data_IF_004737366422
#
_entry.id   IF_004737366422
#
_cell.length_a   1.000
_cell.length_b   1.000
_cell.length_c   1.000
_cell.angle_alpha   90.00
_cell.angle_beta   90.00
_cell.angle_gamma   90.00
#
_symmetry.space_group_name_H-M   'P 1'
#
loop_
_entity.id
_entity.type
_entity.pdbx_description
1 polymer ?
#
# COMPACT_ATOMS: atom_id res chain seq x y z
N UNK A 1 -51.04 -17.92 -4.86
CA UNK A 1 -49.76 -16.68 -5.60
C UNK A 1 -49.30 -15.77 -4.40
N UNK A 2 -48.20 -16.07 -3.98
CA UNK A 2 -47.07 -16.37 -4.62
C UNK A 2 -46.23 -16.95 -4.55
N UNK A 3 -45.50 -18.31 -5.13
CA UNK A 3 -44.21 -19.56 -5.00
C UNK A 3 -43.03 -18.40 -5.38
N UNK A 4 -42.40 -18.25 -4.40
CA UNK A 4 -40.69 -18.03 -4.72
C UNK A 4 -40.16 -19.83 -5.01
N UNK A 5 -39.32 -19.89 -6.01
CA UNK A 5 -38.92 -20.77 -6.48
C UNK A 5 -37.75 -21.70 -5.57
N UNK A 6 -37.73 -22.88 -5.41
CA UNK A 6 -36.98 -23.79 -4.59
C UNK A 6 -35.34 -23.79 -5.64
N UNK A 7 -34.11 -22.83 -4.98
CA UNK A 7 -32.79 -22.91 -5.48
C UNK A 7 -31.86 -24.10 -4.97
N UNK A 8 -32.30 -25.24 -5.46
CA UNK A 8 -31.42 -26.29 -5.23
C UNK A 8 -30.14 -26.50 -6.31
N UNK A 9 -29.18 -26.92 -5.92
CA UNK A 9 -27.77 -27.02 -6.46
C UNK A 9 -26.90 -26.39 -6.96
N UNK A 10 -26.10 -25.65 -5.99
CA UNK A 10 -24.71 -25.55 -5.90
C UNK A 10 -24.15 -26.34 -4.65
N UNK A 11 -23.19 -27.52 -4.75
CA UNK A 11 -22.81 -28.25 -4.12
C UNK A 11 -22.22 -27.53 -2.54
N UNK A 12 -23.19 -27.61 -1.69
CA UNK A 12 -22.67 -27.01 0.00
C UNK A 12 -22.79 -28.23 0.84
N UNK A 13 -21.67 -27.79 1.25
CA UNK A 13 -21.12 -28.94 2.85
C UNK A 13 -22.38 -28.15 3.90
N UNK A 14 -23.34 -29.05 4.49
CA UNK A 14 -24.54 -29.54 5.14
C UNK A 14 -24.60 -27.29 5.94
N UNK A 15 -25.64 -26.19 5.24
CA UNK A 15 -25.98 -25.09 5.76
C UNK A 15 -26.88 -25.63 6.90
N UNK A 16 -28.07 -27.20 6.35
CA UNK A 16 -29.20 -27.56 6.99
C UNK A 16 -28.68 -27.84 8.16
N UNK A 17 -27.99 -28.27 8.92
CA UNK A 17 -27.31 -28.32 10.76
C UNK A 17 -27.52 -27.45 11.49
N UNK A 18 -27.36 -26.29 10.52
CA UNK A 18 -27.56 -25.62 11.66
C UNK A 18 -28.98 -24.42 11.99
N UNK A 19 -29.42 -24.18 13.34
CA UNK A 19 -30.61 -23.56 13.58
C UNK A 19 -30.98 -22.23 12.66
N UNK A 20 -32.02 -22.14 12.43
CA UNK A 20 -32.68 -21.00 10.82
C UNK A 20 -32.68 -19.87 11.26
N UNK A 21 -32.13 -19.07 12.01
CA UNK A 21 -31.40 -18.03 12.51
C UNK A 21 -29.90 -17.95 12.00
N UNK A 22 -28.96 -18.91 12.30
CA UNK A 22 -27.76 -18.68 12.18
C UNK A 22 -27.79 -19.56 10.65
N UNK A 23 -28.45 -20.02 9.96
CA UNK A 23 -28.20 -20.13 7.89
C UNK A 23 -28.19 -18.84 7.57
N UNK A 24 -29.76 -18.10 8.17
CA UNK A 24 -29.92 -16.92 7.52
C UNK A 24 -28.46 -15.69 8.05
N UNK A 25 -28.08 -15.78 8.97
CA UNK A 25 -26.87 -15.01 9.08
C UNK A 25 -25.36 -15.67 8.25
N UNK A 26 -25.22 -16.66 8.16
CA UNK A 26 -24.42 -17.58 7.44
C UNK A 26 -24.27 -17.02 5.69
N UNK A 27 -25.59 -16.65 5.18
CA UNK A 27 -25.92 -16.78 3.84
C UNK A 27 -25.78 -15.04 3.62
N UNK A 28 -26.28 -14.23 4.72
CA UNK A 28 -25.73 -12.80 4.83
C UNK A 28 -24.19 -12.42 4.42
N UNK A 29 -23.75 -13.45 5.16
CA UNK A 29 -22.17 -13.16 5.35
C UNK A 29 -21.10 -13.70 4.25
N UNK A 30 -22.04 -14.89 3.86
CA UNK A 30 -21.50 -15.70 2.40
C UNK A 30 -21.54 -14.59 1.22
N UNK A 31 -22.30 -14.10 1.20
CA UNK A 31 -23.10 -13.09 0.05
C UNK A 31 -22.32 -11.58 -0.06
N UNK A 32 -21.86 -11.66 1.71
CA UNK A 32 -21.04 -10.34 1.54
C UNK A 32 -19.82 -10.37 1.29
N UNK A 33 -19.52 -11.50 1.18
CA UNK A 33 -17.83 -12.21 0.68
C UNK A 33 -16.78 -12.47 2.13
N UNK A 34 -17.77 -12.57 3.24
CA UNK A 34 -16.94 -12.11 4.57
C UNK A 34 -16.30 -13.76 4.94
N UNK A 35 -17.09 -14.31 4.63
CA UNK A 35 -16.69 -15.68 4.68
C UNK A 35 -17.00 -16.72 3.76
N UNK A 36 -16.71 -17.61 3.58
CA UNK A 36 -16.77 -18.27 2.94
C UNK A 36 -17.44 -19.88 2.93
N UNK A 37 -18.28 -20.94 1.82
CA UNK A 37 -18.83 -21.81 2.67
C UNK A 37 -18.20 -22.82 2.78
N UNK A 38 -17.26 -23.43 2.54
CA UNK A 38 -15.94 -24.14 3.33
C UNK A 38 -15.60 -22.94 4.75
N UNK A 39 -15.35 -22.47 5.35
CA UNK A 39 -15.38 -21.52 6.52
C UNK A 39 -16.72 -22.58 7.69
N UNK A 40 -17.41 -22.24 6.61
CA UNK A 40 -18.90 -22.99 7.94
C UNK A 40 -18.70 -24.47 8.75
N UNK A 41 -17.31 -25.12 7.96
CA UNK A 41 -16.83 -26.30 8.58
C UNK A 41 -16.34 -26.07 9.60
N UNK A 42 -15.72 -24.69 9.94
CA UNK A 42 -14.37 -24.50 10.90
C UNK A 42 -14.92 -23.07 11.56
N UNK A 43 -15.80 -24.09 13.00
CA UNK A 43 -16.16 -22.13 13.49
C UNK A 43 -15.58 -21.70 14.12
N UNK A 44 -14.10 -21.57 14.37
CA UNK A 44 -13.25 -20.80 14.79
C UNK A 44 -12.55 -19.53 13.49
N UNK A 45 -12.58 -20.48 12.49
CA UNK A 45 -12.03 -19.64 10.75
C UNK A 45 -13.36 -18.26 10.64
N UNK A 46 -14.27 -18.78 10.71
CA UNK A 46 -15.59 -17.98 10.53
C UNK A 46 -15.63 -16.83 11.48
N UNK A 47 -15.58 -17.49 12.80
CA UNK A 47 -16.06 -16.51 13.46
C UNK A 47 -14.27 -15.27 14.08
N UNK A 48 -13.01 -15.84 13.43
CA UNK A 48 -12.03 -14.62 12.86
C UNK A 48 -12.22 -13.72 12.14
N UNK A 49 -12.98 -14.42 10.91
CA UNK A 49 -13.37 -13.49 9.53
C UNK A 49 -14.09 -12.62 9.86
N UNK A 50 -15.19 -12.67 10.92
CA UNK A 50 -16.58 -11.74 10.83
C UNK A 50 -15.87 -10.77 11.40
N UNK A 51 -15.24 -11.42 13.01
CA UNK A 51 -14.39 -10.32 13.73
C UNK A 51 -14.05 -9.62 13.33
N UNK A 52 -12.61 -9.73 12.57
CA UNK A 52 -11.89 -9.08 11.56
C UNK A 52 -12.71 -8.36 10.86
N UNK A 53 -13.88 -8.26 9.82
CA UNK A 53 -14.25 -7.93 9.30
C UNK A 53 -15.37 -6.56 9.89
N UNK A 54 -16.09 -7.33 11.28
CA UNK A 54 -16.42 -5.97 12.49
C UNK A 54 -15.22 -5.15 12.42
N UNK A 55 -14.39 -5.54 13.17
CA UNK A 55 -13.23 -4.66 13.74
C UNK A 55 -13.06 -3.50 12.61
N UNK A 56 -12.76 -4.40 11.26
CA UNK A 56 -12.15 -3.14 10.13
C UNK A 56 -13.42 -2.04 9.87
N UNK A 57 -14.41 -2.30 9.48
CA UNK A 57 -15.45 -1.27 9.18
C UNK A 57 -15.77 -0.94 10.59
N UNK A 58 -15.78 -0.98 11.50
CA UNK A 58 -15.81 0.05 13.01
C UNK A 58 -15.20 0.89 12.95
N UNK A 59 -13.54 0.63 12.46
CA UNK A 59 -12.84 1.65 12.85
C UNK A 59 -12.99 2.78 12.30
N UNK A 60 -13.74 2.89 10.97
CA UNK A 60 -13.89 4.02 10.40
C UNK A 60 -12.83 4.68 10.21
N UNK A 61 -11.61 4.21 9.58
CA UNK A 61 -10.28 4.85 9.35
C UNK A 61 -10.20 4.99 8.08
N UNK A 62 -9.97 6.44 7.63
CA UNK A 62 -10.07 7.42 7.06
C UNK A 62 -9.61 7.02 5.70
N UNK A 63 -8.19 6.11 5.64
CA UNK A 63 -8.13 5.48 4.49
C UNK A 63 -8.72 4.90 3.58
N UNK A 64 -9.58 3.85 4.65
CA UNK A 64 -10.09 2.82 3.97
C UNK A 64 -11.17 2.63 2.94
N UNK A 65 -11.34 2.05 1.50
CA UNK A 65 -11.42 2.44 0.92
C UNK A 65 -12.93 1.43 0.03
N UNK A 66 -11.99 0.11 0.64
CA UNK A 66 -12.97 -1.28 0.61
C UNK A 66 -12.40 -2.46 0.67
N UNK A 67 -13.37 -3.81 0.75
CA UNK A 67 -13.04 -5.55 0.18
C UNK A 67 -12.36 -5.55 -1.11
N UNK A 68 -11.41 -5.78 -1.25
CA UNK A 68 -10.71 -6.53 -2.87
C UNK A 68 -11.89 -7.07 -3.23
N UNK A 69 -12.72 -6.89 -4.49
CA UNK A 69 -13.73 -7.16 -5.12
C UNK A 69 -14.99 -6.51 -5.07
N UNK A 70 -14.68 -5.78 -3.81
CA UNK A 70 -16.15 -5.15 -3.77
C UNK A 70 -16.15 -3.88 -5.05
N UNK A 71 -17.70 -4.10 -5.83
CA UNK A 71 -17.80 -2.83 -6.65
C UNK A 71 -17.84 -1.35 -6.13
N UNK A 72 -17.98 -1.06 -5.08
CA UNK A 72 -18.11 0.33 -4.87
C UNK A 72 -16.28 0.83 -4.80
N UNK A 73 -15.40 -0.33 -4.73
CA UNK A 73 -14.29 -0.13 -4.43
C UNK A 73 -13.30 0.97 -5.78
N UNK A 74 -14.30 0.44 -6.84
CA UNK A 74 -13.56 1.20 -8.19
C UNK A 74 -14.18 2.77 -8.58
N UNK A 75 -15.38 2.87 -7.39
CA UNK A 75 -16.07 4.46 -7.63
C UNK A 75 -15.19 4.67 -6.73
N UNK A 76 -14.78 4.71 -5.62
CA UNK A 76 -14.21 5.19 -4.84
C UNK A 76 -12.41 5.77 -5.30
N UNK A 77 -11.67 4.79 -6.07
CA UNK A 77 -11.25 4.25 -6.52
C UNK A 77 -10.77 6.02 -7.67
N UNK A 78 -12.11 6.16 -8.33
CA UNK A 78 -11.82 6.88 -9.25
C UNK A 78 -12.13 8.46 -8.79
N UNK A 79 -12.39 8.30 -7.59
CA UNK A 79 -12.06 10.21 -7.06
C UNK A 79 -10.51 10.30 -7.09
N UNK A 80 -10.34 11.55 -7.55
CA UNK A 80 -8.97 12.30 -7.26
C UNK A 80 -8.77 12.41 -5.71
N UNK A 81 -7.41 12.32 -5.33
CA UNK A 81 -7.12 13.10 -3.88
C UNK A 81 -6.44 14.20 -4.00
N UNK A 82 -6.79 15.01 -2.78
CA UNK A 82 -6.68 16.19 -2.47
C UNK A 82 -5.01 15.96 -1.72
N UNK A 83 -4.08 16.87 -2.18
CA UNK A 83 -2.53 16.70 -1.85
C UNK A 83 -2.29 18.47 -1.25
N UNK A 84 -3.52 19.13 -1.25
CA UNK A 84 -3.35 20.84 -0.69
C UNK A 84 -2.79 20.66 0.84
N UNK A 85 -3.41 20.13 1.86
CA UNK A 85 -3.00 20.01 3.10
C UNK A 85 -1.29 20.37 3.29
N UNK A 86 -1.14 18.56 2.72
CA UNK A 86 0.67 17.95 2.50
C UNK A 86 1.39 19.04 2.11
N UNK A 87 0.92 20.06 1.60
CA UNK A 87 2.46 20.94 1.21
C UNK A 87 2.08 22.30 1.73
N UNK A 88 1.38 22.59 3.11
CA UNK A 88 1.07 23.52 3.88
C UNK A 88 2.44 23.54 4.76
N UNK A 89 3.34 23.18 5.14
CA UNK A 89 4.20 22.92 6.07
C UNK A 89 5.58 23.41 5.79
N UNK A 90 5.43 24.83 5.60
CA UNK A 90 6.84 24.86 5.05
C UNK A 90 8.26 25.03 6.08
N UNK A 91 8.26 24.95 7.31
CA UNK A 91 9.33 24.48 7.73
C UNK A 91 9.68 22.80 7.65
N UNK A 92 8.79 22.28 7.60
CA UNK A 92 9.02 20.95 7.99
C UNK A 92 9.52 20.69 6.45
N UNK A 93 8.69 21.01 5.37
CA UNK A 93 9.05 20.64 3.95
C UNK A 93 10.70 21.11 3.50
N UNK A 94 10.86 22.27 4.18
CA UNK A 94 12.17 22.92 3.48
C UNK A 94 13.37 22.35 4.02
N UNK A 95 13.48 22.35 5.98
CA UNK A 95 13.76 20.68 5.96
C UNK A 95 14.48 19.61 5.53
N UNK A 96 13.11 19.23 4.84
CA UNK A 96 13.56 18.09 4.17
C UNK A 96 14.37 18.30 2.88
N UNK A 97 13.86 19.87 2.21
CA UNK A 97 14.64 19.61 0.89
C UNK A 97 16.17 20.00 1.51
N UNK A 98 16.28 20.65 2.51
CA UNK A 98 17.47 20.73 2.51
C UNK A 98 18.41 19.43 3.25
N UNK A 99 17.82 18.82 3.33
CA UNK A 99 18.71 17.49 3.65
C UNK A 99 18.66 16.64 2.45
N UNK A 100 17.81 16.10 1.56
CA UNK A 100 17.97 15.81 0.23
C UNK A 100 19.07 17.26 -0.82
N UNK A 101 19.00 18.30 -0.48
CA UNK A 101 19.79 19.31 -0.98
C UNK A 101 21.30 18.87 -0.48
N UNK A 102 21.42 18.27 0.74
CA UNK A 102 22.87 18.12 1.03
C UNK A 102 23.71 16.50 0.72
N UNK A 103 22.27 15.86 0.07
CA UNK A 103 22.76 14.20 0.00
C UNK A 103 22.73 13.18 1.16
N UNK A 104 22.19 13.97 2.23
CA UNK A 104 21.95 12.94 3.35
C UNK A 104 20.88 12.21 2.93
N UNK A 105 20.16 12.67 1.95
CA UNK A 105 18.81 11.73 1.96
C UNK A 105 18.80 11.90 0.38
N UNK A 106 18.03 10.61 -0.17
CA UNK A 106 17.68 9.91 -1.32
C UNK A 106 16.25 10.42 -1.95
N UNK A 107 15.43 10.77 -1.23
CA UNK A 107 14.34 11.05 -1.13
C UNK A 107 13.17 10.94 0.15
N UNK A 108 11.97 11.54 0.21
CA UNK A 108 11.19 11.48 1.09
C UNK A 108 10.31 11.66 1.13
N UNK A 109 8.77 10.99 1.65
CA UNK A 109 7.65 10.82 1.05
C UNK A 109 6.85 12.01 2.39
N UNK A 110 5.89 12.64 2.23
CA UNK A 110 5.08 13.35 3.30
C UNK A 110 3.70 12.86 3.21
N UNK A 111 3.03 12.52 4.32
CA UNK A 111 1.67 12.05 4.34
C UNK A 111 1.04 12.37 5.46
N UNK A 112 -0.46 12.54 5.81
CA UNK A 112 -0.67 12.32 7.23
C UNK A 112 -0.68 10.90 8.15
N UNK A 113 -0.18 11.25 9.39
CA UNK A 113 0.18 10.78 10.43
C UNK A 113 -0.52 9.38 10.91
N UNK A 114 0.53 8.70 10.72
CA UNK A 114 -0.44 7.68 12.13
C UNK A 114 -0.93 6.33 10.75
N UNK A 115 -1.37 7.12 9.45
CA UNK A 115 -2.16 5.99 8.68
C UNK A 115 -1.69 4.53 8.41
N UNK A 116 -0.77 4.47 8.67
CA UNK A 116 -0.31 2.74 8.61
C UNK A 116 0.16 1.98 9.64
N UNK A 117 -0.26 2.96 10.83
CA UNK A 117 -0.12 2.45 12.62
C UNK A 117 -1.16 1.47 12.45
N UNK A 118 -0.98 0.12 13.56
CA UNK A 118 -1.48 -0.51 14.24
C UNK A 118 -2.47 -1.81 12.96
N UNK A 119 -1.42 -1.82 12.28
CA UNK A 119 -2.09 -2.74 11.16
C UNK A 119 -1.61 -4.45 11.92
N UNK A 120 -2.25 -5.37 11.78
CA UNK A 120 -1.12 -6.45 12.10
C UNK A 120 -0.70 -7.49 11.29
N UNK A 121 0.90 -7.51 11.73
CA UNK A 121 2.28 -7.48 11.25
C UNK A 121 2.24 -8.71 10.10
N UNK A 122 2.58 -8.43 9.57
CA UNK A 122 2.96 -9.67 8.55
C UNK A 122 1.85 -9.97 7.56
N UNK A 123 0.91 -8.84 7.82
CA UNK A 123 -0.32 -9.12 6.76
C UNK A 123 -0.59 -8.64 5.84
N UNK A 124 -0.02 -7.42 5.56
CA UNK A 124 0.08 -6.19 4.74
C UNK A 124 1.25 -5.88 3.60
N UNK A 125 1.27 -4.98 2.45
CA UNK A 125 1.96 -4.23 1.84
C UNK A 125 1.73 -3.18 2.10
N UNK A 126 3.09 -2.18 1.84
CA UNK A 126 2.33 -0.94 1.74
C UNK A 126 3.36 -0.79 0.03
N UNK A 127 2.52 0.35 -0.65
CA UNK A 127 2.67 0.06 -2.31
C UNK A 127 2.79 1.64 -2.05
N UNK A 128 3.52 2.06 -3.22
CA UNK A 128 3.54 3.36 -3.83
C UNK A 128 3.65 3.86 -5.04
N UNK A 129 2.99 4.22 -5.47
CA UNK A 129 1.93 4.91 -6.79
C UNK A 129 1.28 6.13 -7.47
N UNK A 130 1.71 6.67 -8.30
CA UNK A 130 1.03 8.12 -8.74
C UNK A 130 0.09 7.64 -9.55
N UNK A 131 -0.76 6.64 -10.34
CA UNK A 131 -1.38 6.66 -10.97
C UNK A 131 -2.58 6.12 -10.47
N UNK A 132 -4.09 6.59 -10.10
CA UNK A 132 -4.78 5.94 -9.81
C UNK A 132 -6.33 4.32 -10.53
N UNK A 133 -5.53 4.46 -12.07
CA UNK A 133 -6.04 3.19 -13.01
C UNK A 133 -5.05 2.86 -12.90
N UNK A 134 -3.51 2.52 -12.35
CA UNK A 134 -2.79 1.42 -11.87
C UNK A 134 -3.34 0.56 -10.91
N UNK A 135 -3.82 1.08 -9.91
CA UNK A 135 -4.22 0.66 -8.67
C UNK A 135 -5.56 0.30 -9.18
N UNK A 136 -6.51 0.75 -10.10
CA UNK A 136 -7.55 -0.20 -10.21
C UNK A 136 -7.20 -0.93 -10.58
N UNK A 137 -6.36 -0.97 -11.97
CA UNK A 137 -6.12 -2.49 -13.11
C UNK A 137 -5.22 -3.73 -12.09
N UNK A 138 -4.61 -3.46 -10.87
CA UNK A 138 -4.15 -3.81 -9.98
C UNK A 138 -4.79 -4.74 -9.04
N UNK A 139 -5.86 -3.91 -8.03
CA UNK A 139 -7.09 -4.36 -7.39
C UNK A 139 -7.81 -5.64 -8.55
N UNK A 140 -8.31 -4.95 -9.42
CA UNK A 140 -8.72 -5.90 -10.71
C UNK A 140 -7.99 -7.68 -10.65
N UNK A 141 -6.71 -7.38 -10.97
CA UNK A 141 -6.04 -8.80 -11.47
C UNK A 141 -5.87 -9.45 -9.61
N UNK A 142 -5.73 -8.74 -8.52
CA UNK A 142 -5.56 -9.39 -7.64
C UNK A 142 -7.20 -9.99 -6.94
N UNK A 143 -8.48 -9.05 -7.48
CA UNK A 143 -9.84 -10.27 -7.17
C UNK A 143 -9.42 -11.25 -7.92
N UNK A 144 -9.04 -11.00 -9.46
CA UNK A 144 -9.42 -11.86 -10.48
C UNK A 144 -7.99 -13.08 -10.28
N UNK A 145 -7.25 -13.14 -9.49
CA UNK A 145 -6.14 -14.24 -8.73
C UNK A 145 -6.80 -15.16 -7.94
N UNK A 146 -7.78 -14.26 -7.17
CA UNK A 146 -8.62 -14.72 -5.95
C UNK A 146 -7.41 -14.33 -4.50
N UNK A 147 -7.29 -13.09 -4.76
CA UNK A 147 -6.28 -12.73 -3.40
C UNK A 147 -7.18 -11.65 -2.84
N UNK A 148 -7.53 -12.43 -1.59
CA UNK A 148 -8.78 -11.61 -0.91
C UNK A 148 -7.92 -10.61 0.34
N UNK A 149 -8.69 -9.21 0.65
CA UNK A 149 -8.13 -8.34 1.44
C UNK A 149 -8.76 -7.10 1.38
N UNK A 150 -8.07 -6.19 1.84
CA UNK A 150 -8.34 -4.44 2.32
C UNK A 150 -7.91 -3.69 1.65
N UNK A 151 -8.49 -2.76 0.71
CA UNK A 151 -7.67 -1.72 0.23
C UNK A 151 -7.69 -0.47 1.20
N UNK A 152 -6.22 0.31 1.52
CA UNK A 152 -6.62 1.93 2.37
C UNK A 152 -5.80 2.63 1.18
N UNK A 153 -5.77 3.97 0.98
CA UNK A 153 -5.36 4.61 0.49
C UNK A 153 -5.44 5.69 0.75
N UNK A 154 -4.44 6.30 0.70
CA UNK A 154 -4.22 8.07 1.19
C UNK A 154 -3.22 8.71 0.46
N UNK A 155 -3.51 10.22 -0.05
CA UNK A 155 -2.64 11.07 -0.79
C UNK A 155 -1.20 11.23 0.31
N UNK A 156 -0.11 11.00 -1.06
CA UNK A 156 1.54 11.10 -0.62
C UNK A 156 1.99 12.18 -1.44
N UNK A 157 2.80 13.03 -1.12
CA UNK A 157 3.66 13.85 -1.95
C UNK A 157 4.92 12.94 -1.69
N UNK A 158 5.96 12.95 -2.63
CA UNK A 158 6.89 12.26 -2.78
C UNK A 158 8.12 13.83 -3.53
N UNK A 159 9.45 13.41 -2.91
CA UNK A 159 10.31 13.93 -3.31
C UNK A 159 11.28 13.34 -3.20
N UNK A 160 12.49 13.27 -4.17
CA UNK A 160 12.96 12.55 -4.52
C UNK A 160 14.91 12.67 -5.61
N UNK A 161 15.14 11.77 -5.79
CA UNK A 161 16.90 12.43 -6.41
C UNK A 161 16.42 12.22 -7.65
N UNK A 162 16.10 12.96 -9.09
CA UNK A 162 16.30 12.38 -10.79
C UNK A 162 17.40 11.99 -10.85
N UNK A 163 17.69 10.68 -11.89
CA UNK A 163 19.25 9.79 -11.61
C UNK A 163 19.71 10.49 -14.20
N UNK A 164 20.32 10.68 -13.89
CA UNK A 164 21.19 11.48 -15.34
C UNK A 164 20.63 10.51 -16.44
N UNK A 165 20.51 8.97 -16.25
CA UNK A 165 20.06 7.75 -16.51
C UNK A 165 18.59 7.41 -17.20
N UNK A 166 18.05 8.12 -16.39
CA UNK A 166 16.57 7.80 -16.46
C UNK A 166 15.80 9.25 -17.79
N UNK A 167 17.22 9.32 -18.64
CA UNK A 167 16.84 10.55 -19.37
C UNK A 167 16.08 12.12 -19.38
N UNK A 168 15.26 12.74 -20.05
CA UNK A 168 15.57 13.55 -20.15
C UNK A 168 14.27 13.73 -19.19
N UNK A 169 14.57 15.33 -18.23
CA UNK A 169 13.87 15.08 -17.02
C UNK A 169 12.39 15.75 -17.75
N UNK A 170 10.93 15.21 -16.72
CA UNK A 170 9.66 15.88 -17.01
C UNK A 170 9.60 17.00 -16.15
N UNK A 171 8.11 17.80 -16.82
CA UNK A 171 7.50 18.76 -15.95
C UNK A 171 7.48 18.35 -14.25
N UNK A 172 7.09 17.48 -13.42
CA UNK A 172 7.95 16.97 -12.25
C UNK A 172 8.97 17.53 -11.75
N UNK A 173 9.73 17.69 -12.45
CA UNK A 173 11.42 17.54 -12.22
C UNK A 173 11.73 18.86 -11.93
N UNK A 174 12.27 19.43 -10.15
CA UNK A 174 13.09 20.78 -10.26
C UNK A 174 14.41 20.96 -10.25
N UNK A 175 14.54 21.97 -10.57
CA UNK A 175 16.75 22.14 -10.22
C UNK A 175 16.42 22.67 -8.63
N UNK A 176 17.27 21.57 -7.71
CA UNK A 176 18.19 22.64 -6.48
C UNK A 176 19.32 23.58 -7.06
N UNK A 177 19.47 24.31 -6.22
CA UNK A 177 20.43 25.88 -6.08
C UNK A 177 21.73 24.89 -6.86
N UNK A 178 22.05 24.10 -6.43
CA UNK A 178 23.44 23.23 -6.52
C UNK A 178 23.54 22.66 -8.37
N UNK A 179 22.36 22.49 -9.02
CA UNK A 179 21.71 21.96 -9.99
C UNK A 179 21.52 20.68 -10.07
N UNK A 180 21.35 19.83 -9.18
CA UNK A 180 20.88 18.31 -8.46
C UNK A 180 19.40 18.37 -9.08
N UNK A 181 18.70 17.71 -10.04
CA UNK A 181 17.34 17.32 -10.21
C UNK A 181 16.53 16.61 -9.19
N UNK A 182 14.89 17.10 -8.54
CA UNK A 182 14.82 16.57 -8.05
C UNK A 182 12.99 16.26 -8.36
N UNK A 183 12.77 15.20 -8.50
CA UNK A 183 11.35 14.62 -9.32
C UNK A 183 10.14 15.31 -8.01
N UNK A 184 9.54 15.50 -7.77
CA UNK A 184 8.05 15.87 -6.77
C UNK A 184 6.62 15.14 -7.30
N UNK A 185 6.33 14.40 -6.77
CA UNK A 185 5.21 13.48 -7.50
C UNK A 185 4.22 13.73 -6.10
N UNK A 186 2.84 14.21 -6.84
CA UNK A 186 1.52 13.84 -6.03
C UNK A 186 1.39 12.14 -6.62
N UNK A 187 1.20 11.89 -5.20
CA UNK A 187 1.13 10.00 -5.20
C UNK A 187 0.55 9.61 -4.00
N UNK A 188 -0.20 8.36 -4.36
CA UNK A 188 -0.67 7.65 -3.09
C UNK A 188 0.44 6.23 -2.84
N UNK A 189 0.24 6.29 -1.20
CA UNK A 189 0.66 5.36 -0.67
C UNK A 189 -0.81 4.29 -0.37
N UNK A 190 -0.74 2.78 -0.92
CA UNK A 190 -1.87 1.98 -1.01
C UNK A 190 -1.25 0.44 -0.30
N UNK A 191 -2.15 0.45 1.02
CA UNK A 191 -1.68 -0.80 1.95
C UNK A 191 -2.83 -1.52 1.66
N UNK A 192 -2.01 -2.76 1.10
CA UNK A 192 -3.44 -3.85 0.94
C UNK A 192 -2.95 -5.09 2.14
N UNK A 193 -4.28 -5.07 2.94
CA UNK A 193 -4.13 -6.23 4.03
C UNK A 193 -4.65 -7.13 3.72
N UNK A 194 -3.88 -8.20 4.06
CA UNK A 194 -4.73 -9.16 3.17
C UNK A 194 -5.07 -10.26 4.30
N UNK A 195 -6.03 -11.32 3.82
CA UNK A 195 -7.01 -11.99 4.89
C UNK A 195 -6.02 -13.04 5.27
N UNK A 196 -4.73 -13.50 4.40
CA UNK A 196 -4.19 -14.31 4.85
C UNK A 196 -2.58 -14.03 4.69
N UNK A 197 -1.58 -14.55 5.50
CA UNK A 197 -0.12 -14.26 5.08
C UNK A 197 0.26 -14.90 4.02
N UNK A 198 -0.29 -15.79 2.56
CA UNK A 198 -0.31 -16.26 1.82
C UNK A 198 -0.97 -15.13 0.78
N UNK A 199 -1.54 -14.48 1.19
CA UNK A 199 -1.86 -13.27 0.48
C UNK A 199 -0.84 -12.73 -0.24
N UNK A 200 0.41 -12.25 0.74
CA UNK A 200 1.72 -11.45 0.70
C UNK A 200 2.61 -11.90 -0.49
N UNK A 201 2.78 -13.62 -0.27
CA UNK A 201 3.57 -13.73 -1.89
C UNK A 201 3.01 -14.16 -3.18
N UNK A 202 1.62 -14.00 -3.16
CA UNK A 202 0.68 -13.78 -4.13
C UNK A 202 0.41 -12.71 -5.08
N UNK A 203 0.36 -11.68 -3.98
CA UNK A 203 0.59 -10.57 -4.37
C UNK A 203 1.64 -9.75 -4.70
N UNK A 204 3.06 -10.44 -3.80
CA UNK A 204 4.47 -10.03 -5.19
C UNK A 204 4.34 -10.44 -6.07
N UNK A 205 4.11 -11.65 -6.72
CA UNK A 205 4.23 -12.39 -7.60
C UNK A 205 3.27 -11.77 -8.87
N UNK A 206 1.92 -11.30 -8.21
CA UNK A 206 1.01 -10.20 -9.83
C UNK A 206 1.64 -8.77 -9.64
N UNK A 207 2.59 -8.64 -8.94
CA UNK A 207 3.23 -7.21 -8.74
C UNK A 207 4.61 -7.24 -10.21
N UNK A 208 5.02 -8.60 -9.89
CA UNK A 208 6.47 -8.68 -10.75
C UNK A 208 5.92 -9.40 -11.89
N UNK A 209 4.59 -10.01 -11.92
CA UNK A 209 4.50 -10.25 -13.28
C UNK A 209 3.58 -8.96 -14.39
N UNK A 210 2.83 -8.42 -13.48
CA UNK A 210 2.12 -7.27 -14.25
C UNK A 210 2.23 -6.01 -13.77
N UNK A 211 2.78 -5.30 -13.24
CA UNK A 211 3.14 -3.78 -12.74
C UNK A 211 4.65 -4.08 -12.43
N UNK A 212 5.25 -4.47 -12.67
CA UNK A 212 6.91 -4.29 -12.84
C UNK A 212 7.56 -4.57 -14.42
N UNK A 213 7.60 -2.73 -14.83
CA UNK A 213 8.63 -3.50 -16.20
C UNK A 213 10.44 -3.63 -16.21
N UNK A 214 10.46 -4.37 -17.44
CA UNK A 214 12.28 -4.79 -17.69
C UNK A 214 12.19 -4.25 -18.50
N UNK A 215 11.50 -3.76 -19.79
CA UNK A 215 12.18 -2.75 -21.06
C UNK A 215 10.85 -1.91 -21.28
N UNK A 216 11.60 -1.18 -22.32
CA UNK A 216 10.86 0.29 -22.62
C UNK A 216 9.28 -0.19 -23.50
N UNK A 217 9.24 -0.88 -24.27
CA UNK A 217 8.07 -1.21 -24.92
C UNK A 217 7.40 -2.82 -24.52
N UNK A 218 7.48 -3.08 -23.24
CA UNK A 218 7.26 -4.25 -22.61
C UNK A 218 5.63 -4.32 -22.67
N UNK A 219 4.98 -5.54 -23.33
CA UNK A 219 3.36 -5.69 -23.78
C UNK A 219 2.91 -6.23 -22.46
N UNK A 220 1.56 -6.40 -21.96
CA UNK A 220 1.13 -6.97 -21.34
C UNK A 220 0.93 -6.46 -19.77
N UNK A 221 1.65 -5.89 -19.65
CA UNK A 221 2.04 -4.64 -18.27
C UNK A 221 0.55 -3.96 -18.29
N UNK A 222 0.04 -3.75 -16.81
CA UNK A 222 -0.77 -2.88 -16.23
C UNK A 222 -0.15 -1.62 -16.88
N UNK A 223 -1.43 -0.09 -16.67
CA UNK A 223 -0.81 0.89 -16.78
C UNK A 223 0.19 1.73 -15.75
N UNK A 224 1.29 2.46 -16.62
CA UNK A 224 2.33 3.35 -15.79
C UNK A 224 2.55 2.68 -14.83
N UNK A 225 2.94 1.10 -15.39
CA UNK A 225 3.88 0.22 -14.39
C UNK A 225 5.50 0.77 -14.53
N UNK A 226 6.15 0.41 -13.41
CA UNK A 226 7.40 1.06 -13.12
C UNK A 226 8.48 -0.19 -13.35
N UNK A 227 9.47 0.77 -13.75
CA UNK A 227 11.17 -0.17 -13.85
C UNK A 227 11.16 -0.42 -12.09
N UNK A 228 11.31 0.57 -11.50
CA UNK A 228 11.60 -0.09 -10.14
C UNK A 228 9.89 0.26 -9.04
N UNK A 229 9.19 -0.82 -9.04
CA UNK A 229 7.65 -0.81 -8.26
C UNK A 229 8.46 -0.41 -6.68
N UNK A 230 7.90 0.25 -6.17
CA UNK A 230 8.20 0.69 -4.78
C UNK A 230 6.93 -0.28 -3.45
N UNK A 231 7.07 -1.19 -3.18
CA UNK A 231 6.43 -1.70 -1.76
C UNK A 231 7.54 -2.36 -0.48
N UNK A 232 6.66 -2.58 0.41
CA UNK A 232 7.77 -2.78 1.60
C UNK A 232 6.01 -3.63 3.23
N UNK A 233 7.02 -4.68 3.26
CA UNK A 233 6.67 -5.20 4.29
C UNK A 233 7.23 -4.98 5.75
N UNK A 234 6.53 -4.63 6.48
CA UNK A 234 6.79 -4.52 8.40
C UNK A 234 7.64 -5.89 8.76
N UNK A 235 7.36 -7.26 8.30
CA UNK A 235 8.56 -8.40 8.60
C UNK A 235 8.93 -8.87 7.64
N UNK A 236 10.18 -9.64 7.95
CA UNK A 236 11.24 -10.42 6.81
C UNK A 236 10.60 -11.48 5.68
N UNK A 237 10.66 -10.81 4.36
CA UNK A 237 10.18 -11.95 3.35
C UNK A 237 11.83 -12.46 2.87
N UNK A 238 11.34 -13.65 2.08
CA UNK A 238 12.42 -14.24 1.25
C UNK A 238 12.31 -13.45 -0.10
N UNK A 239 13.21 -12.97 -0.13
CA UNK A 239 13.85 -12.53 -1.38
C UNK A 239 13.59 -10.64 -1.31
N UNK A 240 13.37 -10.31 -0.25
CA UNK A 240 13.22 -9.17 0.05
C UNK A 240 14.60 -8.47 0.81
N UNK A 241 14.45 -7.14 0.65
CA UNK A 241 16.01 -6.75 1.51
C UNK A 241 15.25 -6.05 2.36
N UNK A 242 16.21 -5.61 3.86
CA UNK A 242 15.81 -4.93 4.81
C UNK A 242 16.61 -3.24 4.79
N UNK A 243 15.81 -2.48 4.70
CA UNK A 243 15.84 -1.24 5.03
C UNK A 243 15.12 -0.74 5.87
N UNK A 244 15.90 0.79 6.70
CA UNK A 244 15.22 1.81 8.08
C UNK A 244 14.25 2.61 7.10
N UNK A 245 12.98 2.75 7.69
CA UNK A 245 12.54 3.84 7.36
C UNK A 245 12.37 4.77 8.51
N UNK A 246 13.19 5.90 8.47
CA UNK A 246 13.28 6.60 9.68
C UNK A 246 11.58 8.04 8.93
N UNK A 247 11.11 7.88 10.33
CA UNK A 247 10.10 8.53 10.20
C UNK A 247 9.78 9.52 11.20
N UNK A 248 9.46 11.16 10.24
CA UNK A 248 9.83 12.28 11.15
C UNK A 248 8.48 12.61 11.21
N UNK A 249 7.73 13.22 12.75
CA UNK A 249 6.45 13.56 12.43
C UNK A 249 6.23 14.89 13.25
N UNK A 250 5.32 16.00 12.65
CA UNK A 250 5.31 16.94 13.41
C UNK A 250 3.63 17.58 12.69
N UNK A 251 3.06 17.68 14.42
CA UNK A 251 1.64 17.97 13.96
C UNK A 251 0.74 16.89 13.24
N UNK A 252 0.04 17.00 12.53
CA UNK A 252 -0.80 15.74 11.89
C UNK A 252 -0.22 15.03 10.42
N UNK A 253 1.01 15.42 10.34
CA UNK A 253 2.12 15.17 9.10
C UNK A 253 3.09 14.46 9.92
N UNK A 254 3.25 13.41 9.30
CA UNK A 254 4.53 12.83 9.03
C UNK A 254 5.50 12.39 7.49
N UNK A 255 6.70 12.68 7.55
CA UNK A 255 8.23 12.18 6.78
C UNK A 255 8.59 11.03 6.81
N UNK A 256 8.19 10.03 5.56
CA UNK A 256 8.86 8.99 5.76
C UNK A 256 10.23 8.55 5.14
N UNK A 257 11.06 8.48 5.51
CA UNK A 257 12.80 8.84 4.49
C UNK A 257 13.14 6.79 4.34
N UNK A 258 12.74 6.67 3.54
CA UNK A 258 13.61 5.11 2.81
C UNK A 258 15.58 5.49 3.13
N UNK A 259 15.51 4.40 3.66
CA UNK A 259 17.24 4.85 3.93
C UNK A 259 17.59 3.47 3.90
N UNK A 260 19.04 3.03 3.35
CA UNK A 260 19.66 2.13 3.36
C UNK A 260 20.32 1.57 4.93
N UNK A 261 20.07 0.31 5.41
CA UNK A 261 20.23 0.24 7.22
C UNK A 261 21.91 1.03 6.88
N UNK A 262 22.92 0.77 6.56
CA UNK A 262 24.48 1.40 6.80
C UNK A 262 23.71 3.04 6.92
N UNK A 263 23.46 3.44 6.68
CA UNK A 263 23.48 5.34 6.19
C UNK A 263 22.35 5.42 7.39
N UNK A 264 21.75 4.73 8.11
CA UNK A 264 20.45 5.28 9.16
C UNK A 264 20.85 6.27 10.27
N UNK A 265 22.13 5.48 11.01
CA UNK A 265 22.68 6.63 11.93
C UNK A 265 23.21 7.76 11.34
N UNK A 266 23.46 8.21 10.15
CA UNK A 266 23.91 9.54 9.83
C UNK A 266 22.94 10.19 9.83
N UNK A 267 21.53 9.97 8.69
CA UNK A 267 20.44 10.49 8.71
C UNK A 267 19.47 10.78 10.26
N UNK A 268 19.57 9.83 10.76
CA UNK A 268 19.26 10.14 12.05
C UNK A 268 20.33 11.51 13.03
N UNK A 269 20.86 10.87 12.73
CA UNK A 269 21.99 12.51 13.15
C UNK A 269 22.00 13.78 12.99
N UNK A 270 21.75 13.64 11.35
CA UNK A 270 21.42 15.13 10.54
C UNK A 270 19.82 15.54 11.21
N UNK A 271 19.21 14.94 11.08
CA UNK A 271 17.52 15.23 11.34
C UNK A 271 17.03 15.21 12.37
N UNK A 272 17.90 14.89 13.17
CA UNK A 272 17.29 14.82 15.23
C UNK A 272 17.56 16.45 15.71
N UNK A 273 15.94 16.99 15.86
CA UNK A 273 15.95 18.40 16.62
C UNK A 273 14.70 18.41 17.25
N UNK A 274 14.40 19.39 18.38
CA UNK A 274 13.15 19.43 18.99
C UNK A 274 12.07 19.99 18.27
N UNK A 275 11.90 20.01 17.05
CA UNK A 275 10.82 20.91 16.18
C UNK A 275 9.88 19.44 15.67
N UNK A 276 10.59 18.97 15.98
CA UNK A 276 9.60 17.06 15.52
C UNK A 276 10.20 15.82 16.00
N UNK A 277 8.89 14.91 16.02
CA UNK A 277 9.59 13.48 16.98
C UNK A 277 10.26 12.58 15.87
N UNK A 278 10.97 11.52 16.13
CA UNK A 278 11.72 10.78 15.30
C UNK A 278 11.92 9.39 15.61
N UNK A 279 11.55 8.26 14.83
CA UNK A 279 11.05 7.28 15.09
C UNK A 279 12.31 6.30 14.10
N UNK A 280 12.55 5.46 13.86
CA UNK A 280 13.09 4.78 12.84
C UNK A 280 12.11 3.03 13.04
N UNK A 281 11.74 2.46 12.20
CA UNK A 281 11.16 1.58 11.93
C UNK A 281 12.06 0.25 11.27
N UNK A 282 12.19 -0.77 11.20
CA UNK A 282 12.77 -1.67 10.05
C UNK A 282 11.49 -2.45 8.91
N UNK A 283 12.47 -2.61 7.73
CA UNK A 283 11.14 -2.86 6.64
C UNK A 283 11.77 -3.38 5.70
N UNK A 284 10.83 -4.59 4.62
CA UNK A 284 12.20 -5.30 4.06
C UNK A 284 11.03 -5.28 2.48
N UNK A 285 11.98 -4.34 1.61
CA UNK A 285 11.58 -3.35 0.30
C UNK A 285 11.62 -4.61 -0.59
N UNK A 286 11.11 -4.72 -2.13
CA UNK A 286 11.29 -5.52 -2.77
C UNK A 286 12.56 -5.42 -3.58
N UNK A 287 13.51 -5.97 -4.12
CA UNK A 287 14.57 -6.32 -4.86
C UNK A 287 14.65 -5.13 -6.33
N UNK A 288 13.66 -5.16 -6.31
CA UNK A 288 13.25 -3.35 -7.83
C UNK A 288 13.95 -2.18 -6.70
N UNK A 289 13.14 -2.08 -6.08
CA UNK A 289 13.28 -0.55 -5.15
C UNK A 289 14.37 -0.93 -4.06
N UNK A 290 15.18 -2.15 -3.52
CA UNK A 290 16.71 -2.15 -3.27
C UNK A 290 17.96 -1.54 -4.16
N UNK A 291 17.45 -2.21 -5.21
CA UNK A 291 18.27 -1.78 -6.36
C UNK A 291 18.70 -0.35 -6.67
N UNK A 292 17.68 0.76 -6.73
CA UNK A 292 17.08 2.02 -6.64
C UNK A 292 17.80 2.68 -5.66
N UNK A 293 17.45 2.16 -3.98
CA UNK A 293 18.48 2.98 -3.19
C UNK A 293 19.87 2.84 -3.05
N UNK A 294 20.53 1.96 -3.92
CA UNK A 294 21.41 1.52 -4.07
C UNK A 294 22.12 2.33 -5.25
N UNK A 295 21.38 3.44 -5.93
CA UNK A 295 21.68 3.85 -7.52
C UNK A 295 21.41 2.97 -8.80
N UNK A 296 21.23 1.77 -8.51
CA UNK A 296 20.94 0.97 -9.61
C UNK A 296 19.13 1.28 -9.77
N UNK A 297 18.99 0.88 -11.81
CA UNK A 297 18.00 0.97 -11.97
C UNK A 297 17.18 -0.03 -12.99
N UNK A 298 18.64 -1.09 -13.24
CA UNK A 298 17.80 -1.80 -14.23
C UNK A 298 17.66 -3.44 -13.23
#
# INVERSE_FOLDING_TARGET
MTELLPLTDAGLVDVEGLPEPERRSAAVLIEAGVIEHSDLTHESLAASKVSDFVSITRSNHPGLIGRIGDPSVFVRLATPLDHSDLLSNDEFIEALREALGEGILTGYDLRSRAIYDNFPAGRYFVYSHSSLNHIQQLVTLAHRKGIDGWLYLVPKVSAFLFRDDWGEPGESVVALSDGRLVVQGQEMAVLFLFDEAAGLSRFHDLVTQFAKKDEADEQGLIANSWWQPFYYSDVPRKGFEEISLVILSKGDYEATLTVLSERTDDVVTALMRDSWTLRVDQVWVNPPFFRFLNGGFK
#
